data_IF_191330897737
#
_entry.id   IF_191330897737
#
_cell.length_a   1.000
_cell.length_b   1.000
_cell.length_c   1.000
_cell.angle_alpha   90.00
_cell.angle_beta   90.00
_cell.angle_gamma   90.00
#
_symmetry.space_group_name_H-M   'P 1'
#
loop_
_entity.id
_entity.type
_entity.pdbx_description
1 polymer ?
#
# COMPACT_ATOMS: atom_id res chain seq x y z
N UNK A 1 -44.63 -5.33 26.19
CA UNK A 1 -45.21 -4.72 26.89
C UNK A 1 -45.66 -2.96 26.66
N UNK A 2 -46.87 -2.90 26.14
CA UNK A 2 -47.13 -1.87 25.51
C UNK A 2 -47.28 -0.66 26.77
N UNK A 3 -46.52 0.30 26.59
CA UNK A 3 -46.50 1.37 27.80
C UNK A 3 -48.13 2.47 27.02
N UNK A 4 -48.68 2.23 27.84
CA UNK A 4 -49.92 2.99 26.93
C UNK A 4 -49.91 4.58 28.27
N UNK A 5 -49.53 5.59 27.25
CA UNK A 5 -49.02 6.69 27.59
C UNK A 5 -50.62 7.56 27.87
N UNK A 6 -50.60 8.35 29.09
CA UNK A 6 -51.56 8.88 29.87
C UNK A 6 -51.65 10.52 29.55
N UNK A 7 -52.58 11.53 28.96
CA UNK A 7 -53.91 11.22 28.95
C UNK A 7 -53.74 10.73 27.29
N UNK A 8 -54.59 9.53 26.71
CA UNK A 8 -55.00 9.29 25.57
C UNK A 8 -54.55 10.13 24.37
N UNK A 9 -53.97 9.74 23.19
CA UNK A 9 -53.31 11.01 22.18
C UNK A 9 -54.13 10.21 21.35
N UNK A 10 -54.67 10.86 20.23
CA UNK A 10 -54.96 10.00 19.05
C UNK A 10 -54.14 9.80 18.56
N UNK A 11 -54.33 8.94 17.97
CA UNK A 11 -53.06 8.01 16.41
C UNK A 11 -52.86 9.11 15.69
N UNK A 12 -53.36 9.95 15.12
CA UNK A 12 -53.04 11.11 14.22
C UNK A 12 -51.90 12.20 14.52
N UNK A 13 -52.45 12.43 15.97
CA UNK A 13 -51.55 13.47 16.90
C UNK A 13 -50.17 12.83 17.46
N UNK A 14 -50.30 11.43 17.62
CA UNK A 14 -49.23 10.71 18.18
C UNK A 14 -47.68 10.90 16.97
N UNK A 15 -48.52 10.20 15.57
CA UNK A 15 -47.74 10.30 14.60
C UNK A 15 -47.36 11.50 14.08
N UNK A 16 -47.53 13.14 14.31
CA UNK A 16 -47.26 13.97 14.06
C UNK A 16 -46.21 14.15 14.96
N UNK A 17 -46.38 14.07 15.70
CA UNK A 17 -45.32 14.39 17.28
C UNK A 17 -44.45 13.44 17.31
N UNK A 18 -44.50 11.88 16.69
CA UNK A 18 -43.28 11.44 16.67
C UNK A 18 -42.27 11.78 15.20
N UNK A 19 -43.09 12.58 13.99
CA UNK A 19 -42.71 12.80 12.51
C UNK A 19 -41.40 14.27 13.18
N UNK A 20 -42.14 14.91 13.59
CA UNK A 20 -41.73 16.43 14.50
C UNK A 20 -40.54 16.01 15.34
N UNK A 21 -40.69 15.05 16.33
CA UNK A 21 -39.38 14.71 17.33
C UNK A 21 -37.96 14.34 15.96
N UNK A 22 -38.36 12.92 15.37
CA UNK A 22 -37.68 12.10 14.57
C UNK A 22 -36.93 13.64 13.56
N UNK A 23 -37.84 14.66 13.20
CA UNK A 23 -37.31 15.99 12.23
C UNK A 23 -36.27 16.50 13.29
N UNK A 24 -36.46 16.90 14.74
CA UNK A 24 -35.38 17.82 15.91
C UNK A 24 -34.31 17.09 15.93
N UNK A 25 -34.61 15.38 16.20
CA UNK A 25 -33.33 14.70 16.25
C UNK A 25 -32.48 14.61 15.12
N UNK A 26 -32.96 14.35 14.04
CA UNK A 26 -31.93 14.80 12.60
C UNK A 26 -31.00 15.91 12.74
N UNK A 27 -32.07 16.88 12.81
CA UNK A 27 -31.39 18.43 12.92
C UNK A 27 -30.46 18.69 14.28
N UNK A 28 -30.54 18.31 14.86
CA UNK A 28 -29.51 17.63 15.84
C UNK A 28 -28.41 17.29 15.85
N UNK A 29 -28.60 16.03 15.35
CA UNK A 29 -27.60 14.72 14.91
C UNK A 29 -26.91 15.63 14.09
N UNK A 30 -27.27 15.97 12.80
CA UNK A 30 -26.73 16.79 11.74
C UNK A 30 -25.27 17.50 12.26
N UNK A 31 -26.25 18.77 13.13
CA UNK A 31 -25.08 19.81 13.74
C UNK A 31 -24.20 19.42 14.67
N UNK A 32 -24.36 18.01 15.24
CA UNK A 32 -23.20 17.26 15.91
C UNK A 32 -21.99 16.26 15.36
N UNK A 33 -22.43 15.77 13.88
CA UNK A 33 -21.68 15.19 13.43
C UNK A 33 -20.72 16.40 12.61
N UNK A 34 -21.74 17.35 12.00
CA UNK A 34 -20.55 18.78 11.01
C UNK A 34 -19.85 19.64 12.66
N UNK A 35 -20.06 19.41 13.54
CA UNK A 35 -18.84 19.91 14.55
C UNK A 35 -17.52 18.76 14.91
N UNK A 36 -18.08 17.84 15.09
CA UNK A 36 -17.04 16.03 14.86
C UNK A 36 -16.29 16.41 13.69
N UNK A 37 -16.53 16.61 12.70
CA UNK A 37 -16.06 17.31 10.93
C UNK A 37 -14.78 18.02 11.20
N UNK A 38 -15.43 19.00 12.00
CA UNK A 38 -13.96 20.22 12.01
C UNK A 38 -12.86 19.43 12.93
N UNK A 39 -13.06 18.93 14.03
CA UNK A 39 -11.93 17.84 15.01
C UNK A 39 -10.87 16.82 13.99
N UNK A 40 -11.83 16.30 12.37
CA UNK A 40 -10.77 15.63 11.97
C UNK A 40 -9.81 16.68 11.03
N UNK A 41 -10.48 17.90 10.40
CA UNK A 41 -9.74 18.90 9.88
C UNK A 41 -8.14 18.74 10.67
N UNK A 42 -7.81 18.97 11.38
CA UNK A 42 -6.68 18.96 12.55
C UNK A 42 -5.91 17.70 12.44
N UNK A 43 -6.76 16.40 12.19
CA UNK A 43 -6.07 15.19 12.59
C UNK A 43 -5.54 14.76 10.53
N UNK A 44 -6.64 15.21 9.75
CA UNK A 44 -5.90 15.38 8.29
C UNK A 44 -4.32 16.06 7.96
N UNK A 45 -4.74 17.43 8.74
CA UNK A 45 -3.82 18.42 8.39
C UNK A 45 -2.11 18.26 9.13
N UNK A 46 -2.37 16.98 10.49
CA UNK A 46 -0.86 16.21 11.04
C UNK A 46 -1.18 15.09 9.84
N UNK A 47 -1.68 14.66 9.32
CA UNK A 47 -1.20 13.32 8.19
C UNK A 47 -0.43 14.03 7.57
N UNK A 48 -0.99 15.34 6.72
CA UNK A 48 -0.37 16.04 5.84
C UNK A 48 1.18 16.05 6.10
N UNK A 49 1.44 16.85 7.51
CA UNK A 49 2.87 17.37 8.11
C UNK A 49 3.68 16.31 7.67
N UNK A 50 2.95 15.27 8.54
CA UNK A 50 4.08 13.74 8.42
C UNK A 50 4.26 12.97 7.01
N UNK A 51 3.29 13.49 5.65
CA UNK A 51 3.83 13.83 4.47
C UNK A 51 4.51 14.48 3.79
N UNK A 52 4.71 15.61 4.57
CA UNK A 52 5.35 16.71 3.63
C UNK A 52 7.41 16.20 3.70
N UNK A 53 7.81 16.93 2.69
CA UNK A 53 9.27 16.98 2.39
C UNK A 53 9.68 17.88 3.43
N UNK A 54 9.85 16.98 4.76
CA UNK A 54 10.69 17.76 6.08
C UNK A 54 12.38 16.97 6.13
N UNK A 55 13.38 17.98 6.41
CA UNK A 55 14.77 17.71 6.18
C UNK A 55 14.54 17.65 7.75
N UNK A 56 15.74 16.33 8.46
CA UNK A 56 16.39 15.40 7.88
C UNK A 56 15.77 14.33 7.10
N UNK A 57 14.94 14.14 7.07
CA UNK A 57 13.58 12.78 7.01
C UNK A 57 14.07 11.77 7.24
N UNK A 58 13.38 10.71 7.58
CA UNK A 58 13.54 9.38 8.02
C UNK A 58 14.29 8.48 7.63
N UNK A 59 15.55 8.46 8.06
CA UNK A 59 16.87 7.26 7.56
C UNK A 59 16.31 5.98 8.75
N UNK A 60 16.27 5.03 7.68
CA UNK A 60 15.77 3.81 7.89
C UNK A 60 16.90 2.43 7.77
N UNK A 61 17.19 1.79 8.53
CA UNK A 61 17.73 0.69 8.30
C UNK A 61 17.39 -0.27 7.64
N UNK A 62 18.21 -0.89 6.38
CA UNK A 62 18.16 -2.41 6.09
C UNK A 62 18.82 -3.35 6.21
N UNK A 63 18.11 -4.83 6.79
CA UNK A 63 19.00 -5.56 7.44
C UNK A 63 18.17 -6.94 7.43
N UNK A 64 18.97 -7.61 6.44
CA UNK A 64 18.75 -9.31 7.04
C UNK A 64 19.05 -9.77 8.24
N UNK A 65 18.49 -10.80 8.77
CA UNK A 65 18.62 -10.24 10.34
C UNK A 65 19.07 -12.13 10.57
N UNK A 66 19.83 -12.51 9.38
CA UNK A 66 20.05 -14.13 9.56
C UNK A 66 21.17 -14.80 8.24
N UNK A 67 20.55 -13.91 6.86
CA UNK A 67 21.41 -13.92 5.54
C UNK A 67 22.63 -13.46 5.56
N UNK A 68 22.56 -12.04 6.20
CA UNK A 68 23.45 -10.84 5.80
C UNK A 68 23.58 -10.51 4.32
N UNK A 69 22.53 -10.96 3.37
CA UNK A 69 22.29 -10.83 2.31
C UNK A 69 22.71 -9.38 1.90
N UNK A 70 21.56 -8.40 2.45
CA UNK A 70 21.54 -6.93 2.32
C UNK A 70 21.67 -6.74 3.78
N UNK A 71 22.41 -5.23 4.16
CA UNK A 71 22.80 -4.05 4.86
C UNK A 71 22.90 -2.77 4.38
N UNK A 72 22.22 -2.01 5.07
CA UNK A 72 22.60 -0.53 4.15
C UNK A 72 21.60 0.34 5.11
N UNK A 73 21.42 1.39 4.69
CA UNK A 73 20.39 2.73 4.77
C UNK A 73 19.36 3.17 3.86
N UNK A 74 18.61 3.52 3.93
CA UNK A 74 17.46 4.50 3.19
C UNK A 74 17.24 5.66 3.68
N UNK A 75 17.53 7.01 3.32
CA UNK A 75 16.65 8.07 3.71
C UNK A 75 15.35 8.42 3.30
N UNK A 76 14.26 8.57 3.66
CA UNK A 76 13.26 9.12 3.22
C UNK A 76 12.79 10.49 2.95
N UNK A 77 12.51 11.42 2.22
CA UNK A 77 11.90 12.52 2.44
C UNK A 77 10.33 12.97 1.52
N UNK A 78 9.65 13.13 2.22
CA UNK A 78 8.16 13.01 1.28
C UNK A 78 8.30 12.26 0.92
N UNK A 79 7.98 12.18 -0.67
CA UNK A 79 7.64 10.57 -1.76
C UNK A 79 8.72 10.10 -2.12
N UNK A 80 10.05 10.70 -1.65
CA UNK A 80 10.95 10.20 -2.45
C UNK A 80 11.81 10.01 -1.67
N UNK A 81 13.05 8.72 -1.82
CA UNK A 81 14.17 8.11 -1.24
C UNK A 81 15.04 9.06 -1.67
N UNK A 82 16.01 9.83 -0.93
CA UNK A 82 17.09 11.00 -1.30
C UNK A 82 18.32 10.31 -0.91
N UNK A 83 18.97 9.69 -0.25
CA UNK A 83 19.89 8.67 -0.29
C UNK A 83 19.52 7.55 0.00
N UNK A 84 20.58 6.73 -0.07
CA UNK A 84 20.70 5.18 -0.06
C UNK A 84 21.93 4.61 -0.18
N UNK A 85 22.67 3.83 0.68
CA UNK A 85 23.75 2.89 0.41
C UNK A 85 23.48 1.83 0.97
N UNK A 86 23.80 0.46 0.52
CA UNK A 86 23.30 -0.51 0.38
C UNK A 86 24.57 -1.50 -0.13
N UNK A 87 24.58 -2.75 0.87
CA UNK A 87 25.81 -3.91 0.55
C UNK A 87 24.88 -5.10 0.31
N UNK A 88 24.96 -5.47 -0.71
CA UNK A 88 24.12 -7.33 -1.47
C UNK A 88 24.96 -7.69 -1.62
N UNK A 89 24.88 -9.41 -0.78
CA UNK A 89 25.60 -10.16 -0.88
C UNK A 89 24.78 -11.51 -1.89
N UNK A 90 24.58 -12.03 -2.92
CA UNK A 90 23.91 -12.85 -3.38
C UNK A 90 24.92 -13.58 -4.13
N UNK A 91 24.46 -15.35 -4.28
CA UNK A 91 25.20 -16.30 -4.85
C UNK A 91 25.37 -16.28 -6.29
N UNK A 92 26.09 -15.27 -7.02
CA UNK A 92 26.29 -15.25 -8.22
C UNK A 92 26.40 -13.76 -9.18
N UNK A 93 25.91 -12.67 -7.86
CA UNK A 93 26.20 -11.36 -8.42
C UNK A 93 27.53 -11.21 -8.10
N UNK A 94 28.39 -10.30 -9.23
CA UNK A 94 29.91 -9.89 -9.27
C UNK A 94 29.86 -9.24 -8.33
N UNK A 95 30.96 -9.54 -7.26
CA UNK A 95 31.43 -8.81 -6.37
C UNK A 95 31.87 -7.02 -6.59
N UNK A 96 31.67 -5.83 -6.60
CA UNK A 96 32.27 -4.96 -5.75
C UNK A 96 33.91 -5.18 -6.37
N UNK A 97 35.19 -4.70 -6.90
CA UNK A 97 36.34 -4.79 -7.11
C UNK A 97 37.02 -4.76 -5.62
N UNK A 98 37.42 -5.71 -5.04
CA UNK A 98 37.86 -6.10 -3.40
C UNK A 98 36.98 -6.19 -2.38
N UNK A 99 36.08 -5.85 -2.58
CA UNK A 99 34.73 -6.50 -1.65
C UNK A 99 33.90 -7.67 -1.38
N UNK A 100 33.79 -8.12 -0.50
CA UNK A 100 32.67 -9.36 -0.74
C UNK A 100 31.07 -8.76 -0.80
N UNK A 101 30.94 -8.30 -1.63
CA UNK A 101 29.68 -7.36 -1.18
C UNK A 101 29.58 -6.52 -2.96
N UNK A 102 28.65 -6.79 -3.44
CA UNK A 102 28.24 -5.20 -4.38
C UNK A 102 27.20 -4.29 -3.49
N UNK A 103 27.84 -3.01 -3.84
CA UNK A 103 27.88 -1.75 -3.31
C UNK A 103 26.64 -0.87 -4.06
N UNK A 104 25.21 -0.99 -3.78
CA UNK A 104 24.06 0.03 -4.62
C UNK A 104 24.12 0.78 -3.74
N UNK A 105 24.52 2.46 -4.08
CA UNK A 105 24.43 3.54 -3.71
C UNK A 105 23.73 4.39 -4.83
N UNK A 106 22.50 5.19 -4.10
CA UNK A 106 21.88 6.01 -4.73
C UNK A 106 23.13 7.51 -5.33
N UNK A 107 22.51 7.65 -6.56
CA UNK A 107 23.44 8.51 -7.40
C UNK A 107 23.16 9.73 -6.67
N UNK A 108 24.24 10.39 -5.58
CA UNK A 108 24.42 11.45 -5.29
C UNK A 108 24.38 13.23 -6.23
N UNK A 109 23.87 12.42 -6.83
CA UNK A 109 23.08 13.88 -7.70
C UNK A 109 22.38 14.29 -7.46
N UNK A 110 22.45 16.08 -6.84
CA UNK A 110 21.47 16.56 -5.77
C UNK A 110 19.67 16.39 -6.21
N UNK A 111 19.17 15.96 -7.79
CA UNK A 111 18.11 15.71 -8.08
C UNK A 111 17.61 14.31 -8.34
N UNK A 112 18.52 13.59 -8.08
CA UNK A 112 18.04 11.82 -8.76
C UNK A 112 17.39 11.24 -7.07
N UNK A 113 16.29 11.46 -7.13
CA UNK A 113 15.48 11.01 -6.05
C UNK A 113 14.42 9.55 -6.41
N UNK A 114 14.68 8.49 -6.14
CA UNK A 114 13.98 7.81 -5.64
C UNK A 114 12.46 7.62 -5.62
N UNK A 115 11.76 7.87 -6.47
CA UNK A 115 9.73 8.57 -6.04
C UNK A 115 8.89 7.06 -6.08
N UNK A 116 8.12 7.58 -4.92
CA UNK A 116 7.36 6.47 -4.34
C UNK A 116 6.04 6.69 -4.60
N UNK A 117 5.69 6.15 -5.38
CA UNK A 117 4.15 6.61 -6.08
C UNK A 117 3.08 6.54 -4.98
N UNK A 118 2.87 5.72 -3.99
CA UNK A 118 1.96 5.38 -3.10
C UNK A 118 1.69 6.42 -2.47
N UNK A 119 3.32 7.34 -2.15
CA UNK A 119 3.07 7.93 -1.01
C UNK A 119 2.36 9.63 -1.78
N UNK A 120 2.89 10.11 -2.96
CA UNK A 120 2.05 10.63 -3.84
C UNK A 120 0.40 10.69 -3.58
N UNK A 121 0.36 9.24 -4.28
CA UNK A 121 -1.61 9.28 -4.11
C UNK A 121 -2.13 8.91 -2.26
N UNK A 122 -1.04 9.09 -1.64
CA UNK A 122 -1.72 9.05 -0.18
C UNK A 122 -1.79 10.09 0.06
N UNK A 123 -1.31 11.21 -0.72
CA UNK A 123 -0.97 12.91 -0.04
C UNK A 123 -2.46 13.09 -0.81
N UNK A 124 -2.55 12.69 -2.24
CA UNK A 124 -3.70 13.39 -2.97
C UNK A 124 -5.14 13.16 -2.34
N UNK A 125 -4.82 11.73 -2.04
CA UNK A 125 -6.35 11.42 -1.15
C UNK A 125 -6.41 12.39 0.60
N UNK A 126 -5.56 11.90 1.03
CA UNK A 126 -5.81 13.36 2.32
C UNK A 126 -6.08 14.39 1.65
N UNK A 127 -5.70 15.08 0.81
CA UNK A 127 -6.03 16.41 0.59
C UNK A 127 -7.17 16.66 0.22
N UNK A 128 -7.66 15.64 -1.19
CA UNK A 128 -8.85 15.27 -1.48
C UNK A 128 -9.86 15.47 -0.28
N UNK A 129 -9.69 14.76 0.57
CA UNK A 129 -10.18 14.49 2.17
C UNK A 129 -10.49 16.10 2.69
N UNK A 130 -9.79 16.65 2.98
CA UNK A 130 -9.32 17.96 3.18
C UNK A 130 -10.19 18.82 2.26
N UNK A 131 -10.37 19.14 1.22
CA UNK A 131 -11.21 19.77 0.40
C UNK A 131 -12.95 19.37 0.65
N UNK A 132 -13.48 18.15 0.98
CA UNK A 132 -14.48 18.00 1.04
C UNK A 132 -15.32 17.90 2.24
N UNK A 133 -14.39 18.45 3.44
CA UNK A 133 -14.89 19.03 4.74
C UNK A 133 -15.35 20.55 4.80
N UNK A 134 -16.80 20.04 5.23
CA UNK A 134 -17.07 21.98 5.35
C UNK A 134 -16.47 22.55 5.93
N UNK A 135 -16.03 24.26 5.77
CA UNK A 135 -15.51 25.35 6.02
C UNK A 135 -15.85 25.80 7.66
N UNK A 136 -15.06 25.73 8.47
CA UNK A 136 -15.60 26.18 10.02
C UNK A 136 -16.73 27.59 9.92
N UNK A 137 -16.84 28.37 8.78
CA UNK A 137 -17.43 29.61 8.89
C UNK A 137 -19.10 28.80 8.26
N UNK A 138 -19.01 27.63 7.60
CA UNK A 138 -20.59 27.09 7.44
C UNK A 138 -21.11 26.67 8.55
N UNK A 139 -20.27 25.32 9.22
CA UNK A 139 -20.85 25.10 10.87
C UNK A 139 -21.15 25.89 11.33
N UNK A 140 -20.18 26.88 11.88
CA UNK A 140 -20.91 27.88 11.96
C UNK A 140 -22.55 28.98 12.02
N UNK A 141 -22.82 29.15 11.01
CA UNK A 141 -23.80 29.46 10.11
C UNK A 141 -25.10 28.48 10.14
N UNK A 142 -24.69 27.50 9.99
CA UNK A 142 -25.42 25.76 11.02
C UNK A 142 -25.82 26.11 11.95
N UNK A 143 -25.00 25.81 13.03
CA UNK A 143 -25.58 26.35 14.57
C UNK A 143 -25.99 27.28 14.53
N UNK A 144 -25.86 28.42 13.98
CA UNK A 144 -26.64 29.62 14.10
C UNK A 144 -28.06 29.73 13.73
N UNK A 145 -28.41 29.04 12.94
CA UNK A 145 -29.93 29.12 12.51
C UNK A 145 -31.10 28.58 13.69
N UNK A 146 -32.07 29.11 13.23
CA UNK A 146 -33.32 28.80 13.78
C UNK A 146 -33.45 26.90 14.36
N UNK A 147 -34.17 26.72 14.93
CA UNK A 147 -34.96 25.27 14.70
C UNK A 147 -35.85 24.98 13.91
N UNK A 148 -36.86 26.08 13.52
CA UNK A 148 -38.00 25.53 12.63
C UNK A 148 -37.23 25.81 11.08
N UNK A 149 -36.11 26.13 11.06
CA UNK A 149 -35.37 26.27 9.73
C UNK A 149 -34.36 25.12 9.38
N UNK A 150 -33.77 24.52 10.91
CA UNK A 150 -32.57 23.28 10.70
C UNK A 150 -33.92 22.24 10.06
N UNK A 151 -35.15 22.11 11.13
CA UNK A 151 -35.78 21.22 10.74
C UNK A 151 -36.47 21.13 9.33
N UNK A 152 -36.67 22.08 8.79
CA UNK A 152 -37.26 22.10 7.10
C UNK A 152 -36.34 21.83 6.32
N UNK A 153 -34.86 21.68 6.70
CA UNK A 153 -33.80 21.46 5.45
C UNK A 153 -32.98 20.23 5.93
N UNK A 154 -33.65 19.41 7.38
CA UNK A 154 -32.70 18.31 7.79
C UNK A 154 -32.77 17.31 6.79
N UNK A 155 -34.35 16.98 5.90
CA UNK A 155 -33.78 16.04 5.03
C UNK A 155 -33.27 15.98 3.62
N UNK A 156 -32.62 17.44 3.35
CA UNK A 156 -31.68 17.61 2.14
C UNK A 156 -30.43 17.83 2.86
N UNK A 157 -30.17 18.05 4.26
CA UNK A 157 -28.93 18.41 4.60
C UNK A 157 -28.45 16.75 4.69
N UNK A 158 -29.01 16.15 5.79
CA UNK A 158 -28.49 14.60 5.50
C UNK A 158 -28.43 13.93 4.61
N UNK A 159 -29.12 13.92 3.59
CA UNK A 159 -28.50 13.49 1.94
C UNK A 159 -27.32 13.95 1.49
N UNK A 160 -27.16 15.37 1.75
CA UNK A 160 -26.03 15.82 1.28
C UNK A 160 -24.30 15.52 2.41
N UNK A 161 -24.89 15.38 3.45
CA UNK A 161 -24.11 15.16 4.25
C UNK A 161 -23.92 13.45 4.37
N UNK A 162 -24.78 12.78 3.75
CA UNK A 162 -24.44 11.32 3.33
C UNK A 162 -22.95 11.10 2.82
N UNK A 163 -23.85 12.02 1.26
CA UNK A 163 -22.63 11.64 0.47
C UNK A 163 -21.30 12.53 0.56
N UNK A 164 -21.26 13.59 1.40
CA UNK A 164 -20.24 13.91 2.39
C UNK A 164 -19.64 12.87 3.01
N UNK A 165 -20.12 12.28 3.70
CA UNK A 165 -19.55 11.66 4.54
C UNK A 165 -18.82 9.84 3.49
N UNK A 166 -19.40 9.74 3.19
CA UNK A 166 -19.05 8.60 1.60
C UNK A 166 -18.04 9.00 1.27
N UNK A 167 -17.66 10.66 0.96
CA UNK A 167 -16.74 10.52 -0.17
C UNK A 167 -15.61 10.58 0.82
N UNK A 168 -15.81 11.48 2.18
CA UNK A 168 -14.36 11.43 2.74
C UNK A 168 -13.96 10.31 3.24
N UNK A 169 -15.24 8.74 3.93
CA UNK A 169 -14.85 7.77 4.08
C UNK A 169 -13.85 6.99 2.88
N UNK A 170 -14.11 6.91 1.39
CA UNK A 170 -13.72 6.61 -0.05
C UNK A 170 -12.11 6.83 0.18
N UNK A 171 -12.05 8.80 0.43
CA UNK A 171 -10.49 8.96 0.22
C UNK A 171 -9.48 8.36 1.39
N UNK A 172 -10.64 8.49 2.75
CA UNK A 172 -9.33 7.90 4.03
C UNK A 172 -9.52 6.73 3.90
N UNK A 173 -9.92 5.67 3.13
CA UNK A 173 -9.62 4.13 2.82
C UNK A 173 -8.69 4.30 1.77
N UNK A 174 -8.82 4.92 0.78
CA UNK A 174 -8.23 4.65 -0.40
C UNK A 174 -6.42 5.17 0.07
N UNK A 175 -6.35 6.43 1.12
CA UNK A 175 -5.20 6.59 1.44
C UNK A 175 -4.53 5.63 2.50
N UNK A 176 -5.48 4.80 3.29
CA UNK A 176 -4.61 3.88 4.62
C UNK A 176 -4.79 3.08 3.31
N UNK A 177 -4.98 2.34 1.84
CA UNK A 177 -4.84 1.42 1.59
C UNK A 177 -3.92 1.41 0.92
N UNK A 178 -3.22 2.55 0.47
CA UNK A 178 -2.12 2.73 -0.43
C UNK A 178 -0.94 2.12 0.51
N UNK A 179 -1.28 2.55 1.82
CA UNK A 179 -0.05 2.55 2.98
C UNK A 179 -0.11 0.87 3.12
N UNK A 180 -1.24 0.30 3.34
CA UNK A 180 -0.95 -1.35 3.48
C UNK A 180 -0.57 -1.77 2.37
N UNK A 181 -0.57 -1.89 1.48
CA UNK A 181 -0.56 -2.69 0.18
C UNK A 181 0.10 -2.35 -0.91
N UNK A 182 1.07 -2.57 -1.62
CA UNK A 182 1.01 -2.36 -2.91
C UNK A 182 0.37 -3.34 -4.32
N UNK A 183 0.17 -2.19 -5.00
CA UNK A 183 -0.45 -3.55 -5.93
C UNK A 183 0.10 -4.57 -7.23
N UNK A 184 -0.28 -5.43 -7.75
CA UNK A 184 0.66 -5.91 -8.66
C UNK A 184 1.32 -5.71 -9.55
N UNK A 185 0.65 -4.29 -10.40
CA UNK A 185 1.11 -3.62 -11.58
C UNK A 185 2.67 -3.05 -10.99
N UNK A 186 3.23 -2.93 -9.83
CA UNK A 186 3.91 -1.70 -9.14
C UNK A 186 4.94 -3.05 -8.97
N UNK A 187 4.85 -3.89 -9.00
CA UNK A 187 6.10 -4.84 -8.37
C UNK A 187 6.02 -5.71 -9.83
N UNK A 188 7.68 -6.46 -9.50
CA UNK A 188 8.25 -7.54 -10.62
C UNK A 188 6.86 -8.19 -10.96
N UNK A 189 7.53 -8.51 -12.30
CA UNK A 189 8.14 -8.55 -13.47
C UNK A 189 7.55 -7.35 -14.32
N UNK A 190 6.32 -6.48 -13.82
CA UNK A 190 5.95 -5.30 -14.25
C UNK A 190 6.41 -4.41 -14.40
N UNK A 191 7.36 -4.03 -13.14
CA UNK A 191 7.81 -2.95 -12.63
C UNK A 191 9.47 -3.46 -12.08
N UNK A 192 10.17 -2.62 -12.28
CA UNK A 192 11.31 -2.14 -11.50
C UNK A 192 12.47 -0.87 -11.25
N UNK A 193 12.98 -0.67 -10.86
CA UNK A 193 13.46 0.44 -10.18
C UNK A 193 14.08 0.56 -11.65
N UNK A 194 14.75 1.36 -11.75
CA UNK A 194 15.60 2.14 -12.91
C UNK A 194 16.81 1.74 -12.49
N UNK A 195 18.00 1.27 -13.19
CA UNK A 195 19.17 0.88 -12.88
C UNK A 195 20.04 2.04 -13.26
N UNK A 196 19.83 3.29 -13.62
CA UNK A 196 20.79 4.70 -13.91
C UNK A 196 20.58 5.40 -12.71
N UNK A 197 19.31 5.16 -12.25
CA UNK A 197 19.54 6.03 -10.44
C UNK A 197 20.95 5.68 -9.40
N UNK A 198 21.63 4.73 -9.70
CA UNK A 198 22.46 4.09 -9.13
C UNK A 198 24.22 4.44 -9.76
N UNK A 199 24.96 4.12 -8.44
CA UNK A 199 26.04 4.65 -8.86
C UNK A 199 27.00 3.31 -8.00
N UNK A 200 27.61 2.32 -8.47
CA UNK A 200 27.55 1.75 -10.08
C UNK A 200 25.99 1.75 -10.18
N UNK A 201 26.22 1.27 -11.77
CA UNK A 201 24.92 1.45 -12.23
C UNK A 201 24.08 -0.13 -12.04
N UNK A 202 23.00 0.26 -11.73
CA UNK A 202 22.07 -1.41 -11.55
C UNK A 202 22.62 -2.45 -12.15
N UNK A 203 23.02 -3.53 -12.17
CA UNK A 203 23.48 -5.26 -13.24
C UNK A 203 22.07 -5.32 -14.19
N UNK A 204 22.54 -5.56 -15.20
CA UNK A 204 20.72 -6.01 -16.18
C UNK A 204 20.37 -7.37 -15.09
N UNK A 205 21.14 -8.44 -14.72
CA UNK A 205 20.39 -9.53 -14.00
C UNK A 205 20.33 -9.12 -12.68
N UNK A 206 19.83 -7.98 -12.28
CA UNK A 206 19.39 -7.30 -10.83
C UNK A 206 17.92 -6.50 -11.29
N UNK A 207 16.94 -6.79 -10.76
CA UNK A 207 15.92 -6.26 -10.14
C UNK A 207 16.02 -6.25 -8.80
N UNK A 208 15.56 -4.83 -8.65
CA UNK A 208 15.19 -3.96 -7.21
C UNK A 208 13.71 -3.46 -7.64
N UNK A 209 13.18 -3.57 -6.59
CA UNK A 209 11.90 -2.64 -6.04
C UNK A 209 12.07 -2.25 -5.00
N UNK A 210 11.55 -1.16 -4.59
CA UNK A 210 11.13 -0.27 -3.09
C UNK A 210 9.49 0.40 -3.01
N UNK A 211 9.69 -0.24 -2.22
CA UNK A 211 8.01 -0.14 -2.31
C UNK A 211 7.24 0.19 -0.76
N UNK A 212 5.91 0.43 -0.26
CA UNK A 212 4.97 0.92 0.78
C UNK A 212 4.38 -0.18 1.22
N UNK A 213 4.63 -1.18 2.23
CA UNK A 213 3.43 -2.50 2.45
C UNK A 213 3.47 -2.34 4.01
N UNK A 214 2.25 -2.28 5.20
CA UNK A 214 2.09 -1.83 6.03
C UNK A 214 2.92 -1.06 6.74
N UNK A 215 2.58 0.33 6.25
CA UNK A 215 3.86 1.70 6.85
C UNK A 215 5.04 1.23 7.01
N UNK A 216 5.97 0.27 5.79
CA UNK A 216 7.16 -0.02 6.28
C UNK A 216 7.96 0.30 4.89
N UNK A 217 8.53 0.72 4.98
CA UNK A 217 9.83 0.61 3.16
C UNK A 217 9.81 -0.65 3.12
N UNK A 218 10.00 -1.17 2.19
CA UNK A 218 9.84 -2.65 1.61
C UNK A 218 10.98 -2.62 0.31
N UNK A 219 11.77 -3.23 0.74
CA UNK A 219 13.46 -3.39 -0.28
C UNK A 219 13.40 -5.04 -0.69
N UNK A 220 12.82 -5.06 -2.09
CA UNK A 220 13.08 -6.31 -2.95
C UNK A 220 13.92 -6.32 -4.08
N UNK A 221 15.06 -7.24 -3.57
CA UNK A 221 16.37 -7.49 -4.77
C UNK A 221 15.93 -8.64 -5.14
N UNK A 222 16.20 -9.25 -6.38
CA UNK A 222 16.00 -10.22 -7.36
C UNK A 222 17.60 -10.39 -8.00
N UNK A 223 17.65 -11.54 -8.23
CA UNK A 223 18.63 -11.86 -8.93
C UNK A 223 18.21 -12.76 -10.02
N UNK A 224 18.25 -12.48 -11.34
CA UNK A 224 17.60 -12.75 -12.38
C UNK A 224 18.73 -13.98 -13.46
N UNK A 225 18.13 -14.67 -14.19
CA UNK A 225 18.79 -15.68 -14.48
C UNK A 225 18.16 -15.72 -16.00
N UNK A 226 18.82 -15.81 -16.95
CA UNK A 226 18.12 -15.27 -18.17
C UNK A 226 17.83 -16.68 -19.18
N UNK A 227 16.59 -17.25 -19.59
CA UNK A 227 16.51 -18.79 -20.08
C UNK A 227 16.92 -19.30 -20.75
N UNK A 228 17.44 -18.00 -21.85
CA UNK A 228 18.22 -18.59 -23.39
C UNK A 228 19.65 -18.26 -23.06
N UNK A 229 20.37 -17.77 -22.31
CA UNK A 229 22.28 -18.31 -21.84
C UNK A 229 22.72 -18.99 -21.65
N UNK A 230 22.91 -19.88 -22.99
CA UNK A 230 23.52 -20.97 -22.64
C UNK A 230 24.70 -21.42 -21.09
N UNK A 231 24.25 -21.47 -20.32
CA UNK A 231 24.81 -20.95 -19.05
C UNK A 231 26.70 -22.05 -19.42
N UNK A 232 27.20 -21.17 -18.60
CA UNK A 232 28.45 -21.27 -19.23
C UNK A 232 29.34 -22.98 -18.05
N UNK A 233 29.01 -22.83 -17.73
CA UNK A 233 28.91 -24.39 -16.76
C UNK A 233 29.00 -25.77 -17.95
N UNK A 234 28.04 -25.80 -18.93
CA UNK A 234 28.46 -26.78 -20.06
C UNK A 234 29.26 -26.46 -20.99
N UNK A 235 30.05 -25.53 -21.16
CA UNK A 235 30.85 -25.19 -22.00
C UNK A 235 32.30 -25.88 -22.10
N UNK A 236 32.66 -25.88 -20.83
CA UNK A 236 33.65 -26.36 -20.06
C UNK A 236 34.12 -27.82 -20.49
N UNK A 237 32.86 -28.58 -20.09
CA UNK A 237 33.11 -29.68 -20.30
C UNK A 237 32.68 -30.33 -21.16
N UNK A 238 31.94 -29.52 -22.38
CA UNK A 238 32.44 -29.98 -23.83
C UNK A 238 33.08 -29.93 -24.74
N UNK A 239 34.24 -28.07 -24.27
CA UNK A 239 35.69 -27.75 -24.69
C UNK A 239 36.50 -28.93 -24.31
N UNK A 240 36.51 -29.70 -22.76
CA UNK A 240 36.98 -30.31 -22.06
C UNK A 240 37.06 -32.20 -22.96
N UNK A 241 35.91 -32.25 -23.32
CA UNK A 241 35.55 -33.46 -24.57
C UNK A 241 35.96 -33.34 -25.57
N UNK A 242 35.98 -32.09 -26.25
CA UNK A 242 36.42 -31.81 -27.46
C UNK A 242 38.18 -31.75 -27.58
N UNK A 243 38.72 -32.10 -26.12
CA UNK A 243 40.21 -32.26 -26.37
C UNK A 243 40.43 -33.56 -26.44
N UNK A 244 39.59 -34.13 -26.06
CA UNK A 244 39.85 -36.10 -26.47
C UNK A 244 39.36 -36.56 -27.77
N UNK A 245 40.10 -36.79 -28.40
CA UNK A 245 39.75 -37.84 -29.80
C UNK A 245 39.39 -39.08 -28.84
N UNK A 246 37.96 -39.27 -28.65
CA UNK A 246 37.56 -40.74 -28.25
C UNK A 246 36.63 -40.52 -29.47
N UNK A 247 36.91 -41.60 -30.12
CA UNK A 247 36.26 -42.18 -31.21
C UNK A 247 35.02 -42.47 -31.22
N UNK A 248 34.06 -41.78 -32.04
CA UNK A 248 33.10 -41.75 -32.57
C UNK A 248 32.16 -43.32 -32.60
N UNK A 249 32.40 -43.92 -31.01
CA UNK A 249 31.51 -44.99 -31.29
C UNK A 249 30.44 -45.44 -29.88
N UNK A 250 30.10 -44.54 -29.16
CA UNK A 250 29.13 -44.44 -28.28
C UNK A 250 28.25 -43.66 -27.92
N UNK A 251 27.59 -43.23 -29.15
CA UNK A 251 26.05 -43.04 -29.15
C UNK A 251 25.37 -44.01 -29.44
N UNK A 252 24.91 -44.10 -28.04
CA UNK A 252 23.65 -44.79 -26.98
C UNK A 252 23.63 -44.55 -25.44
N UNK A 253 24.04 -43.48 -24.71
CA UNK A 253 23.21 -43.53 -23.58
C UNK A 253 22.44 -42.12 -23.50
N UNK A 254 20.98 -42.25 -24.11
CA UNK A 254 20.18 -41.32 -23.80
C UNK A 254 19.54 -41.66 -22.58
N UNK A 255 20.41 -40.91 -21.64
CA UNK A 255 19.59 -41.04 -19.80
C UNK A 255 18.90 -39.73 -19.56
N UNK A 256 18.56 -39.26 -20.48
CA UNK A 256 17.97 -37.53 -20.16
C UNK A 256 16.38 -37.69 -20.57
N UNK A 257 16.00 -38.74 -21.14
CA UNK A 257 14.31 -38.48 -21.25
C UNK A 257 13.65 -39.35 -20.53
N UNK A 258 14.06 -40.30 -19.23
CA UNK A 258 13.56 -41.39 -18.02
C UNK A 258 13.49 -40.68 -16.67
N UNK A 259 14.22 -39.33 -16.78
CA UNK A 259 14.00 -38.54 -15.07
C UNK A 259 12.73 -37.73 -15.68
N UNK A 260 12.38 -37.04 -16.89
CA UNK A 260 11.33 -36.16 -17.14
C UNK A 260 9.85 -36.42 -17.13
N UNK A 261 9.54 -37.84 -16.76
CA UNK A 261 8.70 -38.59 -16.54
C UNK A 261 8.05 -38.84 -15.28
N UNK A 262 9.05 -38.77 -14.35
CA UNK A 262 9.18 -39.04 -12.63
C UNK A 262 8.93 -38.51 -11.82
N UNK A 263 8.32 -37.36 -11.72
CA UNK A 263 7.99 -35.95 -10.63
C UNK A 263 7.01 -35.70 -11.12
N UNK A 264 5.93 -35.84 -11.75
CA UNK A 264 4.54 -36.26 -11.95
C UNK A 264 3.46 -36.49 -11.31
N UNK A 265 3.54 -36.53 -9.64
CA UNK A 265 2.99 -37.15 -8.67
C UNK A 265 3.09 -36.69 -7.54
N UNK A 266 2.79 -35.56 -6.90
CA UNK A 266 2.42 -35.24 -5.49
C UNK A 266 1.69 -34.17 -5.07
N UNK A 267 0.15 -34.46 -5.49
CA UNK A 267 -1.20 -33.68 -4.93
C UNK A 267 -0.71 -33.50 -3.21
N UNK A 268 -0.29 -32.62 -2.77
CA UNK A 268 -0.49 -32.44 -1.23
C UNK A 268 -1.42 -31.22 -1.22
N UNK A 269 -2.13 -31.41 -0.37
CA UNK A 269 -3.73 -30.57 0.18
C UNK A 269 -3.29 -30.27 1.13
N UNK A 270 -2.47 -28.94 1.55
CA UNK A 270 -2.57 -28.72 3.07
C UNK A 270 -2.64 -27.05 3.25
N UNK A 271 -3.71 -26.25 4.08
CA UNK A 271 -4.13 -24.91 4.11
C UNK A 271 -2.73 -24.66 4.80
N UNK A 272 -2.33 -23.19 4.86
CA UNK A 272 -1.35 -22.52 5.74
C UNK A 272 -0.37 -21.62 5.33
N UNK A 273 -0.78 -20.58 4.97
CA UNK A 273 0.36 -19.21 5.02
C UNK A 273 1.82 -18.90 3.94
N UNK A 274 1.49 -18.26 3.26
CA UNK A 274 2.62 -17.13 2.87
C UNK A 274 3.85 -18.12 2.90
N UNK A 275 4.86 -18.25 1.46
CA UNK A 275 6.10 -17.80 1.49
C UNK A 275 5.78 -17.80 -0.39
N UNK A 276 6.23 -16.85 -0.87
CA UNK A 276 5.42 -16.50 -2.38
C UNK A 276 7.16 -17.19 -2.99
N UNK A 277 7.46 -18.55 -3.39
CA UNK A 277 8.46 -18.94 -4.28
C UNK A 277 7.38 -18.94 -5.75
N UNK A 278 8.12 -17.99 -6.17
CA UNK A 278 7.87 -17.69 -7.68
C UNK A 278 8.98 -18.36 -8.51
N UNK A 279 8.63 -19.45 -8.66
CA UNK A 279 9.77 -20.72 -9.56
C UNK A 279 9.53 -20.43 -10.71
N UNK A 280 8.64 -19.62 -11.37
CA UNK A 280 7.82 -19.25 -12.35
C UNK A 280 9.10 -18.73 -13.59
N UNK A 281 9.06 -18.99 -14.76
CA UNK A 281 10.10 -18.79 -15.66
C UNK A 281 8.79 -16.85 -16.08
N UNK A 282 9.14 -15.41 -16.16
CA UNK A 282 8.42 -14.67 -16.06
C UNK A 282 9.41 -13.84 -17.70
N UNK A 283 8.18 -12.93 -17.99
CA UNK A 283 8.85 -12.35 -19.09
C UNK A 283 9.47 -10.40 -18.71
N UNK A 284 10.78 -10.42 -18.64
CA UNK A 284 10.92 -8.67 -18.05
C UNK A 284 11.57 -8.62 -18.96
N UNK A 285 11.17 -7.03 -19.06
CA UNK A 285 11.54 -6.46 -20.31
C UNK A 285 12.25 -6.78 -21.86
N UNK A 286 10.93 -8.05 -22.03
CA UNK A 286 10.99 -8.65 -23.29
C UNK A 286 11.81 -10.13 -23.34
N UNK A 287 12.12 -10.12 -22.26
CA UNK A 287 13.14 -11.65 -22.05
C UNK A 287 12.84 -12.17 -21.10
N UNK A 288 12.75 -13.56 -21.37
CA UNK A 288 12.37 -14.66 -20.40
C UNK A 288 13.17 -14.94 -19.28
N UNK A 289 12.92 -14.15 -17.83
CA UNK A 289 14.09 -15.13 -16.98
C UNK A 289 13.50 -15.64 -15.61
N UNK A 290 14.02 -16.07 -15.26
CA UNK A 290 13.79 -17.10 -13.98
C UNK A 290 15.10 -16.38 -12.59
N UNK A 291 13.73 -15.71 -11.67
CA UNK A 291 14.46 -15.27 -10.39
C UNK A 291 14.99 -16.39 -9.57
N UNK A 292 16.71 -16.19 -9.57
CA UNK A 292 17.83 -17.75 -8.89
C UNK A 292 17.26 -16.79 -7.33
N UNK A 293 17.77 -15.79 -7.13
CA UNK A 293 17.74 -15.43 -5.51
C UNK A 293 17.01 -14.74 -5.65
N UNK A 294 16.36 -13.98 -4.02
CA UNK A 294 15.51 -12.92 -3.83
C UNK A 294 15.83 -12.60 -2.60
N UNK A 295 15.45 -11.31 -2.29
CA UNK A 295 16.34 -11.16 -0.78
C UNK A 295 14.62 -9.91 -0.62
N UNK A 296 13.84 -10.01 0.26
CA UNK A 296 13.39 -8.90 0.95
C UNK A 296 13.60 -8.00 2.27
N UNK A 297 13.49 -7.08 2.20
CA UNK A 297 13.81 -6.29 3.73
C UNK A 297 13.01 -5.06 3.58
N UNK A 298 12.07 -5.12 5.16
CA UNK A 298 11.11 -3.82 5.59
C UNK A 298 11.65 -3.39 6.77
N UNK A 299 11.36 -2.05 6.23
CA UNK A 299 12.17 -1.02 7.67
C UNK A 299 11.15 -0.24 7.98
N UNK A 300 10.17 -0.33 8.89
CA UNK A 300 9.21 0.60 9.98
C UNK A 300 9.87 1.58 9.37
N UNK A 301 8.55 2.77 9.34
CA UNK A 301 8.71 4.43 9.20
C UNK A 301 8.21 4.59 9.85
N UNK A 302 8.29 5.38 11.55
CA UNK A 302 7.39 5.76 12.30
C UNK A 302 6.66 7.10 11.69
N UNK A 303 6.80 7.84 11.06
CA UNK A 303 6.05 8.54 9.85
C UNK A 303 4.78 8.10 9.86
N UNK A 304 4.80 7.27 8.67
CA UNK A 304 3.83 6.76 8.15
C UNK A 304 3.00 5.38 9.06
N UNK A 305 3.94 5.20 10.05
CA UNK A 305 2.84 4.40 11.41
C UNK A 305 2.08 5.54 11.45
N UNK A 306 2.49 6.14 12.09
CA UNK A 306 1.25 7.63 12.71
C UNK A 306 0.42 8.20 12.09
N UNK A 307 0.70 8.60 10.63
CA UNK A 307 -0.25 8.62 9.16
C UNK A 307 -1.37 7.10 9.23
N UNK A 308 -1.12 5.88 9.03
CA UNK A 308 -1.79 4.80 9.40
C UNK A 308 -2.70 4.49 10.23
N UNK A 309 -2.26 4.77 11.72
CA UNK A 309 -3.12 4.96 12.77
C UNK A 309 -3.69 6.18 12.80
N UNK A 310 -3.31 7.28 12.35
CA UNK A 310 -4.61 8.87 12.57
C UNK A 310 -5.41 8.21 11.67
N UNK A 311 -5.12 8.15 10.40
CA UNK A 311 -6.16 7.59 9.45
C UNK A 311 -7.25 6.51 9.76
N UNK A 312 -7.01 5.70 10.46
CA UNK A 312 -7.54 4.36 11.07
C UNK A 312 -8.57 4.70 12.10
N UNK A 313 -7.95 6.35 13.08
CA UNK A 313 -9.15 6.17 14.01
C UNK A 313 -10.31 7.48 13.19
N UNK A 314 -9.35 8.14 12.22
CA UNK A 314 -10.07 9.37 11.38
C UNK A 314 -11.61 8.53 11.35
N UNK A 315 -11.06 7.34 10.10
CA UNK A 315 -11.96 5.98 9.20
C UNK A 315 -13.12 5.63 10.32
N UNK A 316 -12.62 5.16 11.61
CA UNK A 316 -13.58 5.17 12.40
C UNK A 316 -14.57 5.87 13.56
N UNK A 317 -14.11 7.16 13.51
CA UNK A 317 -15.14 8.10 13.87
C UNK A 317 -16.10 8.30 12.66
N UNK A 318 -15.64 8.82 11.49
CA UNK A 318 -16.76 8.72 9.83
C UNK A 318 -17.37 7.28 9.96
N UNK A 319 -17.22 6.32 10.21
CA UNK A 319 -18.34 5.23 10.05
C UNK A 319 -19.04 5.54 10.90
N UNK A 320 -18.89 5.41 12.43
CA UNK A 320 -19.68 6.16 13.47
C UNK A 320 -20.71 6.97 13.14
N UNK A 321 -20.40 8.24 12.56
CA UNK A 321 -21.34 9.29 12.53
C UNK A 321 -21.87 8.49 11.19
N UNK A 322 -21.36 7.88 9.86
CA UNK A 322 -22.59 7.93 8.98
C UNK A 322 -23.39 6.70 9.07
N UNK A 323 -23.10 6.00 9.77
CA UNK A 323 -24.14 4.48 11.01
C UNK A 323 -25.32 5.41 11.40
N UNK A 324 -24.57 6.44 12.71
CA UNK A 324 -25.44 7.14 13.31
C UNK A 324 -26.78 7.84 12.20
N UNK A 325 -26.57 8.44 11.00
CA UNK A 325 -27.43 9.45 10.38
C UNK A 325 -28.02 8.25 9.39
N UNK A 326 -27.21 7.06 9.55
CA UNK A 326 -28.38 5.96 8.69
C UNK A 326 -29.31 5.68 9.73
N UNK A 327 -29.15 5.16 10.91
CA UNK A 327 -30.13 4.79 11.59
C UNK A 327 -31.19 5.90 11.74
N UNK A 328 -31.51 6.85 12.10
CA UNK A 328 -31.93 8.19 12.33
C UNK A 328 -32.61 8.37 10.75
N UNK A 329 -32.04 8.23 9.53
CA UNK A 329 -33.39 8.97 8.47
C UNK A 329 -34.07 7.36 8.20
N UNK A 330 -33.42 6.29 8.63
CA UNK A 330 -34.57 4.87 8.45
C UNK A 330 -35.61 4.77 9.12
N UNK A 331 -35.51 5.21 10.04
CA UNK A 331 -36.30 6.05 11.55
C UNK A 331 -37.24 6.73 11.77
N UNK A 332 -37.05 7.72 10.86
CA UNK A 332 -37.90 9.10 10.20
C UNK A 332 -38.77 9.16 9.09
N UNK A 333 -38.18 8.04 8.02
CA UNK A 333 -38.25 8.39 6.58
C UNK A 333 -38.55 6.64 6.71
N UNK A 334 -40.05 6.75 6.79
CA UNK A 334 -41.15 5.40 6.19
C UNK A 334 -41.72 6.13 5.47
N UNK A 335 -41.50 5.76 3.89
CA UNK A 335 -42.15 6.26 2.43
C UNK A 335 -43.03 5.16 2.80
#
# INVERSE_FOLDING_TARGET
MRIEVYPKVSPEVLEREVQDATLRELAWLITEIQESLLSLRSGLEECLSLLAPSQPGSTLVLSTSRSEGLKGFVTRVGSGIVKGDMQVKMHGLANTKGLGYYRLQLSGQSETSLHLPQLTDCRNFVQSALTTLPSSASVQTQKSLSLPTKTASAVIDSKLLTSQLDSLLSDIRSARGILKATPKSNLFPYHAVDGGLFEPTLPENLALDVTIQDAAIVTEIRLLEYVNTPSAGYAGITAALAGMNIDQHLSNFNFREKIAGAFKGRKQTAAGAVDGGEEGVCVYKGVEVRVKERIRVESQDPSLMSVVAKLGALEHNLAMGRTSLEIVMRSGCSF
#
